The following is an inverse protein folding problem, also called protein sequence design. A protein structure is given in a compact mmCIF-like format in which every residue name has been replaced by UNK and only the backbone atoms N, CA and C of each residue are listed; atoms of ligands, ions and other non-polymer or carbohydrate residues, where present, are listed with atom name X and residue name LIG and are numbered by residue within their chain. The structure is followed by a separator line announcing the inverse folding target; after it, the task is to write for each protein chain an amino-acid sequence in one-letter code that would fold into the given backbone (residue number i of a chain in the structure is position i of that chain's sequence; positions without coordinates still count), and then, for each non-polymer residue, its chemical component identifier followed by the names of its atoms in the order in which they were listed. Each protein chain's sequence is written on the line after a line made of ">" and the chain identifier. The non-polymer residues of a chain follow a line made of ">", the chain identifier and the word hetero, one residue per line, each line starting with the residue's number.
data_IF_240511592024
#
_entry.id   IF_240511592024
#
_cell.length_a   1.000
_cell.length_b   1.000
_cell.length_c   1.000
_cell.angle_alpha   90.00
_cell.angle_beta   90.00
_cell.angle_gamma   90.00
#
_symmetry.space_group_name_H-M   'P 1'
#
loop_
_entity.id
_entity.type
_entity.pdbx_description
1 polymer ?
#
# COMPACT_ATOMS: atom_id res chain seq x y z
N UNK A 1 2.18 -22.06 5.49
CA UNK A 1 0.54 -22.94 4.97
C UNK A 1 -0.10 -21.57 4.10
N UNK A 2 -1.12 -22.07 3.63
CA UNK A 2 -2.09 -20.84 2.92
C UNK A 2 -1.53 -19.52 4.14
N UNK A 3 -2.08 -19.70 5.02
CA UNK A 3 -2.37 -18.30 5.87
C UNK A 3 -1.28 -18.01 6.21
N UNK A 4 0.32 -18.55 6.37
CA UNK A 4 1.15 -17.98 6.54
C UNK A 4 2.01 -17.08 5.31
N UNK A 5 1.53 -17.64 3.91
CA UNK A 5 1.88 -17.15 2.62
C UNK A 5 1.05 -15.60 2.89
N UNK A 6 -0.27 -15.47 3.01
CA UNK A 6 -1.16 -14.16 3.19
C UNK A 6 -0.78 -13.53 4.31
N UNK A 7 0.01 -14.14 5.60
CA UNK A 7 0.43 -12.77 6.93
C UNK A 7 1.94 -12.52 6.45
N UNK A 8 2.33 -13.24 5.70
CA UNK A 8 3.79 -12.56 5.05
C UNK A 8 4.01 -11.35 4.59
N UNK A 9 2.82 -11.61 3.27
CA UNK A 9 2.58 -10.92 2.08
C UNK A 9 1.74 -9.34 2.62
N UNK A 10 0.98 -9.67 3.55
CA UNK A 10 -0.20 -8.85 3.90
C UNK A 10 0.46 -8.02 5.68
N UNK A 11 1.07 -8.47 6.05
CA UNK A 11 1.66 -7.99 7.56
C UNK A 11 2.89 -6.85 7.43
N UNK A 12 3.30 -6.96 6.34
CA UNK A 12 4.65 -5.79 6.46
C UNK A 12 3.62 -4.42 6.21
N UNK A 13 3.09 -4.64 5.16
CA UNK A 13 1.56 -3.68 4.83
C UNK A 13 0.81 -3.13 5.68
N UNK A 14 0.13 -3.87 6.63
CA UNK A 14 -0.66 -3.53 7.44
C UNK A 14 0.18 -2.68 8.62
N UNK A 15 1.10 -3.10 8.62
CA UNK A 15 2.21 -2.20 9.84
C UNK A 15 2.42 -0.82 9.32
N UNK A 16 3.04 -0.91 7.82
CA UNK A 16 3.45 0.13 7.29
C UNK A 16 2.05 1.28 7.33
N UNK A 17 1.07 0.60 7.25
CA UNK A 17 -0.20 1.55 7.03
C UNK A 17 -0.47 1.86 8.48
N UNK A 18 -0.57 1.19 9.17
CA UNK A 18 -0.92 1.58 11.10
C UNK A 18 0.24 2.58 11.57
N UNK A 19 1.39 2.83 11.30
CA UNK A 19 2.62 3.07 11.42
C UNK A 19 1.99 4.61 10.73
N UNK A 20 1.85 4.79 9.74
CA UNK A 20 1.73 6.17 8.89
C UNK A 20 0.37 7.04 9.32
N UNK A 21 -1.05 5.76 9.96
CA UNK A 21 -2.28 6.37 10.26
C UNK A 21 -2.03 7.04 12.02
N UNK A 22 -0.80 6.34 12.64
CA UNK A 22 -0.59 7.23 14.30
C UNK A 22 0.44 8.52 13.81
N UNK A 23 0.65 8.39 12.34
CA UNK A 23 1.93 9.64 12.30
C UNK A 23 0.79 10.98 12.02
N UNK A 24 0.00 10.50 10.95
CA UNK A 24 -1.03 11.81 10.60
C UNK A 24 -2.18 11.97 11.37
N UNK A 25 -2.78 10.93 12.47
CA UNK A 25 -3.42 11.08 13.80
C UNK A 25 -2.47 11.93 14.53
N UNK A 26 -0.94 11.62 14.64
CA UNK A 26 -0.44 12.84 15.49
C UNK A 26 -0.35 14.59 15.08
N UNK A 27 -0.26 14.37 13.56
CA UNK A 27 -0.25 15.23 12.68
C UNK A 27 -1.84 16.32 12.81
N UNK A 28 -2.75 15.69 13.42
CA UNK A 28 -3.88 16.39 13.22
C UNK A 28 -4.67 16.71 14.74
N UNK A 29 -4.28 16.24 15.30
CA UNK A 29 -4.78 16.07 16.62
C UNK A 29 -3.36 16.10 17.57
N UNK A 30 -2.63 16.43 17.41
CA UNK A 30 -1.51 16.66 18.17
C UNK A 30 -1.34 17.93 18.91
N UNK A 31 -1.29 18.12 20.16
CA UNK A 31 -1.49 19.03 21.41
C UNK A 31 -0.15 19.67 21.67
N UNK A 32 1.06 19.00 20.93
CA UNK A 32 1.92 19.50 21.53
C UNK A 32 2.39 20.86 20.63
N UNK A 33 3.85 21.56 20.95
CA UNK A 33 4.51 22.39 20.24
C UNK A 33 5.13 21.55 18.85
N UNK A 34 5.36 20.81 18.78
CA UNK A 34 6.35 19.89 17.83
C UNK A 34 5.04 19.45 16.89
N UNK A 35 3.86 19.02 17.07
CA UNK A 35 3.18 18.95 16.49
C UNK A 35 2.51 19.94 15.60
N UNK A 36 2.65 21.50 16.48
CA UNK A 36 2.17 22.39 15.81
C UNK A 36 3.11 23.30 14.42
N UNK A 37 4.49 22.80 14.91
CA UNK A 37 5.48 23.54 14.14
C UNK A 37 5.21 22.44 12.81
N UNK A 38 5.60 21.05 12.98
CA UNK A 38 5.35 19.72 12.02
C UNK A 38 4.16 20.51 11.46
N UNK A 39 3.15 20.70 11.92
CA UNK A 39 1.98 20.51 10.54
C UNK A 39 1.55 21.92 9.97
N UNK A 40 2.35 22.86 10.84
CA UNK A 40 2.75 23.79 9.76
C UNK A 40 3.96 24.23 8.51
N UNK A 41 4.36 22.95 8.60
CA UNK A 41 5.84 22.61 7.62
C UNK A 41 4.57 22.15 6.71
N UNK A 42 4.35 21.03 7.49
CA UNK A 42 3.69 19.65 6.24
C UNK A 42 2.38 20.38 5.08
N UNK A 43 1.35 21.18 5.98
CA UNK A 43 0.13 21.86 5.35
C UNK A 43 0.66 23.07 4.51
N UNK A 44 1.86 23.79 4.75
CA UNK A 44 2.05 25.00 4.29
C UNK A 44 3.25 25.04 2.95
N UNK A 45 4.09 24.02 3.24
CA UNK A 45 5.49 23.53 2.65
C UNK A 45 5.35 22.10 1.83
N UNK A 46 4.53 21.51 2.13
CA UNK A 46 4.61 20.01 1.40
C UNK A 46 4.09 19.89 -0.31
N UNK A 47 5.00 19.75 -0.59
CA UNK A 47 4.74 19.93 -2.33
C UNK A 47 3.85 19.04 -2.98
N UNK A 48 2.83 19.26 -3.94
CA UNK A 48 1.49 18.58 -4.67
C UNK A 48 2.55 17.18 -5.10
N UNK A 49 4.21 17.62 -5.95
CA UNK A 49 4.69 16.11 -5.91
C UNK A 49 5.10 15.15 -4.77
N UNK A 50 5.18 15.50 -3.70
CA UNK A 50 5.02 14.31 -2.67
C UNK A 50 3.83 13.61 -2.11
N UNK A 51 2.93 14.83 -2.32
CA UNK A 51 1.63 14.28 -1.84
C UNK A 51 0.98 12.86 -3.08
N UNK A 52 1.17 13.40 -4.44
CA UNK A 52 0.90 12.52 -5.71
C UNK A 52 2.01 11.37 -5.31
N UNK A 53 3.09 11.38 -5.25
CA UNK A 53 4.32 9.98 -4.98
C UNK A 53 3.62 9.48 -3.48
N UNK A 54 3.19 9.98 -2.90
CA UNK A 54 2.53 9.52 -1.42
C UNK A 54 1.15 8.31 -1.76
N UNK A 55 0.62 9.08 -2.25
CA UNK A 55 -0.75 7.90 -3.27
C UNK A 55 -0.19 7.69 -3.93
N UNK A 56 0.68 7.22 -4.83
CA UNK A 56 1.09 6.34 -6.22
C UNK A 56 1.36 5.26 -4.93
N UNK A 57 2.20 5.45 -4.29
CA UNK A 57 2.74 4.57 -2.89
C UNK A 57 1.74 3.56 -2.40
N UNK A 58 0.94 4.10 -2.02
CA UNK A 58 -0.14 3.22 -1.27
C UNK A 58 -0.98 2.27 -2.06
N UNK A 59 -1.73 3.42 -3.78
CA UNK A 59 -2.11 2.69 -4.48
C UNK A 59 -1.36 1.47 -5.33
N UNK A 60 0.06 1.76 -5.12
CA UNK A 60 1.02 0.33 -5.69
C UNK A 60 0.54 -1.20 -5.27
N UNK A 61 0.23 -1.21 -4.27
CA UNK A 61 -0.35 -2.82 -3.79
C UNK A 61 -1.97 -2.70 -4.10
N UNK A 62 -2.27 -3.98 -5.07
CA UNK A 62 -3.60 -3.88 -5.06
C UNK A 62 -3.31 -5.79 -5.76
N UNK A 63 -3.86 -6.55 -4.62
CA UNK A 63 -4.28 -7.85 -4.67
C UNK A 63 -5.56 -8.15 -5.01
N UNK A 64 -5.76 -9.05 -6.33
CA UNK A 64 -6.57 -9.89 -7.16
C UNK A 64 -6.86 -10.52 -6.33
N UNK A 65 -8.14 -11.22 -6.98
CA UNK A 65 -8.54 -12.79 -6.37
C UNK A 65 -7.85 -13.80 -7.67
N UNK A 66 -6.93 -14.54 -7.09
CA UNK A 66 -7.05 -15.45 -8.19
C UNK A 66 -7.56 -15.94 -9.16
N UNK A 67 -8.83 -16.06 -8.66
CA UNK A 67 -9.92 -16.73 -9.83
C UNK A 67 -10.35 -16.09 -10.98
N UNK A 68 -10.07 -14.49 -10.47
CA UNK A 68 -10.39 -13.99 -11.60
C UNK A 68 -9.75 -13.63 -12.39
N UNK A 69 -9.67 -13.30 -13.52
CA UNK A 69 -8.91 -12.65 -14.95
C UNK A 69 -7.85 -11.93 -14.29
N UNK A 70 -6.78 -10.87 -14.60
CA UNK A 70 -5.80 -10.50 -14.53
C UNK A 70 -6.01 -9.12 -14.81
N UNK A 71 -6.75 -8.32 -14.37
CA UNK A 71 -7.35 -6.32 -14.91
C UNK A 71 -6.25 -6.38 -15.54
N UNK A 72 -6.02 -5.41 -17.03
CA UNK A 72 -4.96 -4.86 -17.66
C UNK A 72 -4.83 -3.56 -17.08
N UNK A 73 -3.32 -3.00 -16.52
CA UNK A 73 -3.52 -1.65 -15.90
C UNK A 73 -3.31 -0.43 -16.96
N UNK A 74 -4.50 0.29 -16.74
CA UNK A 74 -4.52 1.39 -17.70
C UNK A 74 -3.59 2.47 -17.16
N UNK A 75 -2.80 2.81 -15.89
CA UNK A 75 -2.61 3.58 -15.54
C UNK A 75 -1.31 4.51 -15.81
N UNK A 76 -0.35 5.26 -15.41
CA UNK A 76 1.04 5.83 -15.72
C UNK A 76 2.08 5.68 -14.42
N UNK A 77 1.04 5.21 -13.15
CA UNK A 77 1.59 4.82 -11.80
C UNK A 77 2.46 3.74 -12.09
N UNK A 78 3.40 3.13 -11.52
CA UNK A 78 4.39 2.23 -10.92
C UNK A 78 3.36 1.13 -9.94
N UNK A 79 3.17 0.22 -10.27
CA UNK A 79 1.96 -0.93 -9.31
C UNK A 79 2.75 -1.91 -9.40
N UNK A 80 3.09 -2.66 -8.02
CA UNK A 80 3.56 -3.91 -7.69
C UNK A 80 3.29 -5.13 -8.16
N UNK A 81 4.05 -5.68 -8.66
CA UNK A 81 3.56 -7.14 -8.98
C UNK A 81 2.66 -7.68 -8.79
N UNK A 82 1.59 -8.44 -9.21
CA UNK A 82 0.90 -9.30 -8.15
C UNK A 82 1.54 -10.88 -8.55
N UNK A 83 1.41 -11.34 -6.81
CA UNK A 83 2.32 -12.15 -6.82
C UNK A 83 1.47 -13.61 -6.79
N UNK A 84 1.34 -14.58 -7.66
CA UNK A 84 0.18 -15.87 -8.03
C UNK A 84 0.23 -16.58 -6.89
N UNK A 85 -0.65 -17.44 -6.65
CA UNK A 85 -0.95 -17.96 -5.94
C UNK A 85 -0.14 -19.24 -6.39
N UNK A 86 0.21 -20.05 -5.10
CA UNK A 86 0.54 -21.68 -5.24
C UNK A 86 -0.77 -22.41 -6.16
N UNK A 87 -1.36 -22.30 -5.89
CA UNK A 87 -3.20 -23.24 -6.16
C UNK A 87 -2.94 -22.89 -7.43
N UNK A 88 -3.27 -21.73 -7.88
CA UNK A 88 -2.88 -21.23 -9.30
C UNK A 88 -2.05 -21.13 -10.60
N UNK A 89 -0.85 -21.28 -9.83
CA UNK A 89 0.62 -22.07 -10.57
C UNK A 89 0.21 -23.77 -10.82
N UNK A 90 -0.18 -24.28 -9.81
CA UNK A 90 -0.37 -25.72 -10.53
C UNK A 90 -1.33 -25.97 -11.41
N UNK A 91 -2.69 -25.07 -11.15
CA UNK A 91 -3.74 -25.28 -11.67
C UNK A 91 -3.68 -25.07 -13.72
N UNK A 92 -2.22 -24.36 -13.74
CA UNK A 92 -1.78 -23.47 -14.69
C UNK A 92 -0.92 -24.84 -15.21
N UNK A 93 -0.59 -24.91 -14.53
CA UNK A 93 0.85 -26.15 -15.07
C UNK A 93 0.24 -27.65 -15.59
N UNK A 94 -1.03 -27.59 -15.05
CA UNK A 94 -2.15 -29.13 -15.35
C UNK A 94 -2.69 -28.80 -16.13
N UNK A 95 -2.86 -27.78 -16.52
CA UNK A 95 -3.67 -27.58 -18.24
C UNK A 95 -2.89 -27.21 -19.12
N UNK A 96 -1.69 -27.67 -19.26
CA UNK A 96 -0.77 -27.62 -19.83
C UNK A 96 -0.37 -28.94 -20.31
#
# INVERSE_FOLDING_TARGET
>A
SAFEEYYNERFPQAKADLESSRKVAGLVSGQTWKDDIMRKIVLNLMPSSLTKMAVVRTLAYRPQASFLPKVEYHGSGRVDPQKESKRYLQEKAAAI
#
